data_IF_916599637362
#
_entry.id   IF_916599637362
#
_cell.length_a   1.000
_cell.length_b   1.000
_cell.length_c   1.000
_cell.angle_alpha   90.00
_cell.angle_beta   90.00
_cell.angle_gamma   90.00
#
_symmetry.space_group_name_H-M   'P 1'
#
loop_
_entity.id
_entity.type
_entity.pdbx_description
1 polymer ?
#
# COMPACT_ATOMS: atom_id res chain seq x y z
N UNK A 1 8.88 2.69 12.37
CA UNK A 1 8.02 3.41 13.13
C UNK A 1 7.13 2.77 14.63
N UNK A 2 7.10 3.69 15.74
CA UNK A 2 6.89 2.78 16.99
C UNK A 2 5.43 2.91 17.38
N UNK A 3 4.89 3.27 16.86
CA UNK A 3 3.28 3.50 16.70
C UNK A 3 3.18 5.25 16.92
N UNK A 4 2.06 5.19 17.63
CA UNK A 4 1.13 6.42 18.64
C UNK A 4 2.57 7.44 19.33
N UNK A 5 2.44 8.59 19.26
CA UNK A 5 2.69 9.45 20.10
C UNK A 5 2.56 9.53 21.52
N UNK A 6 3.36 9.12 22.46
CA UNK A 6 3.01 9.22 23.65
C UNK A 6 1.87 9.94 24.65
N UNK A 7 1.90 11.03 23.93
CA UNK A 7 1.70 12.39 24.72
C UNK A 7 0.05 12.19 23.48
N UNK A 8 0.03 11.66 22.54
CA UNK A 8 -1.44 11.97 21.86
C UNK A 8 -2.09 10.77 22.52
N UNK A 9 -1.34 9.54 22.92
CA UNK A 9 -2.36 8.87 23.88
C UNK A 9 -2.29 9.19 25.03
N UNK A 10 -1.94 9.86 25.75
CA UNK A 10 -2.53 10.54 26.95
C UNK A 10 -3.65 10.98 26.85
N UNK A 11 -4.08 11.93 26.05
CA UNK A 11 -4.81 12.34 25.80
C UNK A 11 -6.35 11.87 24.95
N UNK A 12 -5.90 10.81 24.39
CA UNK A 12 -7.03 10.24 24.32
C UNK A 12 -7.37 9.10 25.27
N UNK A 13 -6.79 8.73 26.07
CA UNK A 13 -6.90 8.17 27.02
C UNK A 13 -8.36 8.58 28.17
N UNK A 14 -8.49 10.41 28.28
CA UNK A 14 -9.65 11.17 28.99
C UNK A 14 -10.36 11.31 27.94
N UNK A 15 -10.60 11.36 26.47
CA UNK A 15 -11.43 11.33 24.87
C UNK A 15 -12.94 10.47 25.32
N UNK A 16 -14.22 11.31 25.66
CA UNK A 16 -15.79 10.90 25.02
C UNK A 16 -15.35 9.95 23.90
N UNK A 17 -16.07 9.34 23.30
CA UNK A 17 -16.84 8.52 22.72
C UNK A 17 -16.74 9.16 21.28
N UNK A 18 -17.17 10.56 21.31
CA UNK A 18 -17.34 11.56 20.15
C UNK A 18 -15.77 11.80 19.77
N UNK A 19 -15.09 12.32 20.70
CA UNK A 19 -13.65 12.73 20.61
C UNK A 19 -12.68 11.44 19.88
N UNK A 20 -13.16 10.79 20.00
CA UNK A 20 -12.51 9.37 20.03
C UNK A 20 -12.86 8.86 18.33
N UNK A 21 -14.07 8.87 18.06
CA UNK A 21 -14.70 9.30 16.59
C UNK A 21 -14.15 10.49 15.70
N UNK A 22 -13.94 10.96 16.15
CA UNK A 22 -13.53 12.36 15.36
C UNK A 22 -12.09 12.20 15.05
N UNK A 23 -11.01 11.81 16.30
CA UNK A 23 -10.22 11.57 16.24
C UNK A 23 -9.39 10.52 15.42
N UNK A 24 -9.76 9.57 15.31
CA UNK A 24 -10.09 8.07 14.23
C UNK A 24 -10.35 8.41 13.44
N UNK A 25 -11.15 9.36 13.02
CA UNK A 25 -11.23 9.99 11.53
C UNK A 25 -10.32 10.23 10.48
N UNK A 26 -9.30 11.17 11.72
CA UNK A 26 -8.29 11.78 10.80
C UNK A 26 -7.30 10.47 10.76
N UNK A 27 -7.06 10.29 11.41
CA UNK A 27 -6.04 8.78 11.17
C UNK A 27 -6.76 8.02 9.84
N UNK A 28 -8.16 7.43 9.73
CA UNK A 28 -8.54 6.78 8.56
C UNK A 28 -8.52 7.95 7.12
N UNK A 29 -8.83 8.98 7.04
CA UNK A 29 -8.60 9.77 6.20
C UNK A 29 -7.22 9.90 5.37
N UNK A 30 -6.29 9.84 6.74
CA UNK A 30 -5.04 10.24 6.19
C UNK A 30 -4.72 9.11 5.18
N UNK A 31 -5.22 7.51 5.93
CA UNK A 31 -4.86 6.34 5.25
C UNK A 31 -5.90 6.26 3.77
N UNK A 32 -6.79 6.92 4.15
CA UNK A 32 -7.26 6.66 2.68
C UNK A 32 -6.54 7.76 1.78
N UNK A 33 -6.30 9.08 1.95
CA UNK A 33 -5.45 9.48 0.59
C UNK A 33 -4.39 9.12 0.32
N UNK A 34 -3.45 8.16 1.53
CA UNK A 34 -2.38 7.28 0.83
C UNK A 34 -2.63 5.98 -0.07
N UNK A 35 -3.84 5.37 0.17
CA UNK A 35 -3.97 4.56 -0.69
C UNK A 35 -4.98 4.72 -1.53
N UNK A 36 -5.93 6.02 -2.20
CA UNK A 36 -6.35 6.89 -3.05
C UNK A 36 -5.49 7.39 -3.94
N UNK A 37 -3.78 7.50 -3.45
CA UNK A 37 -3.18 8.69 -4.17
C UNK A 37 -2.84 8.39 -5.62
N UNK A 38 -3.02 9.16 -6.40
CA UNK A 38 -3.18 8.94 -7.84
C UNK A 38 -1.86 8.28 -8.73
N UNK A 39 -0.68 8.40 -8.04
CA UNK A 39 0.89 8.34 -7.96
C UNK A 39 0.63 6.57 -7.43
N UNK A 40 1.81 6.29 -7.55
CA UNK A 40 1.99 4.33 -6.83
C UNK A 40 3.13 5.59 -6.16
N UNK A 41 3.04 4.33 -4.46
CA UNK A 41 3.41 4.52 -3.41
C UNK A 41 3.85 3.44 -3.20
N UNK A 42 5.57 3.95 -2.43
CA UNK A 42 6.26 2.95 -1.81
C UNK A 42 6.73 3.08 -0.94
N UNK A 43 6.54 2.16 0.26
CA UNK A 43 6.97 2.44 1.80
C UNK A 43 8.13 1.77 1.84
N UNK A 44 9.30 2.23 2.23
CA UNK A 44 10.51 2.12 2.90
C UNK A 44 10.54 2.14 4.06
N UNK A 45 10.87 0.74 4.64
CA UNK A 45 10.91 0.30 5.69
C UNK A 45 12.42 0.34 6.12
N UNK A 46 13.07 0.56 6.95
CA UNK A 46 14.37 0.61 7.29
C UNK A 46 14.74 0.37 8.53
N UNK A 47 13.12 -0.39 9.36
CA UNK A 47 13.10 -0.92 11.15
C UNK A 47 11.78 -1.22 11.06
N UNK A 48 11.71 -1.79 12.65
CA UNK A 48 10.68 -2.20 13.13
C UNK A 48 9.11 -1.14 12.89
N UNK A 49 8.09 -1.55 12.47
CA UNK A 49 7.14 -1.02 12.49
C UNK A 49 5.68 -1.73 13.52
N UNK A 50 5.10 -0.75 14.48
CA UNK A 50 4.30 -1.11 15.22
C UNK A 50 2.94 -0.23 14.99
N UNK A 51 1.65 -1.30 15.33
CA UNK A 51 0.15 -0.37 15.74
C UNK A 51 -0.01 0.50 14.15
N UNK A 52 -0.30 1.31 14.19
CA UNK A 52 -1.18 2.39 12.93
C UNK A 52 0.48 2.48 11.48
N UNK A 53 1.60 2.32 12.38
CA UNK A 53 2.61 1.87 11.29
C UNK A 53 2.46 1.05 10.53
N UNK A 54 1.94 0.10 10.56
CA UNK A 54 1.60 -0.69 9.30
C UNK A 54 0.59 -0.80 8.69
N UNK A 55 -0.31 0.43 9.14
CA UNK A 55 -1.78 0.61 8.33
C UNK A 55 -1.06 1.67 7.28
N UNK A 56 0.02 2.53 7.36
CA UNK A 56 0.98 3.36 6.80
C UNK A 56 1.73 2.38 5.42
N UNK A 57 2.14 1.26 6.31
CA UNK A 57 2.74 0.22 5.30
C UNK A 57 1.91 -0.49 4.02
N UNK A 58 0.88 -0.60 4.86
CA UNK A 58 -0.10 -1.32 3.98
C UNK A 58 -1.17 -0.89 3.35
N UNK A 59 -1.13 0.81 3.06
CA UNK A 59 -1.82 1.79 2.50
C UNK A 59 -0.98 2.28 1.25
N UNK A 60 0.17 1.84 1.26
CA UNK A 60 1.43 1.65 -0.11
C UNK A 60 0.67 0.70 -1.06
N UNK A 61 1.42 1.01 -2.47
CA UNK A 61 1.01 0.13 -3.38
C UNK A 61 1.91 -1.41 -3.44
N UNK A 62 3.60 -0.70 -3.09
CA UNK A 62 5.05 -1.71 -2.69
C UNK A 62 5.19 -1.01 -1.32
N UNK A 63 5.82 -2.19 -0.75
CA UNK A 63 6.52 -2.08 0.50
C UNK A 63 8.02 -2.83 0.56
N UNK A 64 9.21 -2.47 0.95
CA UNK A 64 10.78 -2.48 0.58
C UNK A 64 10.82 -2.56 1.95
N UNK A 65 11.42 -3.75 3.05
CA UNK A 65 11.93 -3.88 4.15
C UNK A 65 12.84 -4.71 4.40
N UNK A 66 13.97 -3.29 5.13
CA UNK A 66 15.21 -4.68 5.63
C UNK A 66 14.66 -5.80 6.41
N UNK A 67 15.81 -6.61 5.95
CA UNK A 67 15.87 -7.99 6.32
C UNK A 67 15.83 -8.14 8.43
N UNK A 68 16.16 -7.10 8.78
CA UNK A 68 16.40 -6.65 9.99
C UNK A 68 14.94 -6.24 10.89
N UNK A 69 13.81 -5.52 9.99
CA UNK A 69 13.04 -5.20 10.55
C UNK A 69 11.45 -6.15 11.05
N UNK A 70 10.91 -5.93 12.47
CA UNK A 70 10.07 -6.47 13.05
C UNK A 70 8.35 -5.54 13.01
N UNK A 71 7.90 -6.48 12.55
CA UNK A 71 6.15 -6.50 12.85
C UNK A 71 5.54 -6.06 13.41
N UNK A 72 4.20 -5.61 14.27
CA UNK A 72 3.71 -6.17 15.43
C UNK A 72 2.64 -5.40 15.46
N UNK A 73 1.11 -5.66 15.40
CA UNK A 73 -0.39 -5.29 15.66
C UNK A 73 -0.23 -5.53 17.17
N UNK A 74 0.40 -4.52 17.72
CA UNK A 74 0.39 -4.95 18.94
C UNK A 74 -0.75 -3.98 20.38
N UNK A 75 -2.19 -3.45 19.36
CA UNK A 75 -3.02 -2.96 20.36
C UNK A 75 -3.89 -3.60 21.33
N UNK A 76 -3.96 -5.26 20.72
CA UNK A 76 -4.95 -5.77 21.57
C UNK A 76 -4.26 -6.01 22.85
N UNK A 77 -2.98 -5.94 23.14
CA UNK A 77 -2.70 -5.70 24.43
C UNK A 77 -2.37 -4.29 25.50
N UNK A 78 -3.16 -3.33 24.83
CA UNK A 78 -3.40 -2.25 25.53
C UNK A 78 -4.78 -1.68 25.65
N UNK A 79 -5.88 -3.35 25.08
CA UNK A 79 -7.35 -3.59 25.29
C UNK A 79 -7.83 -2.59 23.85
N UNK A 80 -7.16 -2.65 23.35
CA UNK A 80 -7.67 -1.75 21.89
C UNK A 80 -7.49 -2.69 20.70
N UNK A 81 -7.87 -2.13 19.29
CA UNK A 81 -8.27 -2.97 18.24
C UNK A 81 -7.19 -2.12 17.26
N UNK A 82 -6.76 -2.78 15.93
CA UNK A 82 -6.38 -1.84 14.93
C UNK A 82 -7.41 -1.84 14.34
N UNK A 83 -8.36 -1.31 14.23
CA UNK A 83 -9.82 -0.90 13.68
C UNK A 83 -9.37 -0.20 12.32
N UNK A 84 -8.99 0.76 12.21
CA UNK A 84 -8.86 1.98 11.30
C UNK A 84 -7.54 1.34 9.84
N UNK A 85 -6.71 0.78 10.78
CA UNK A 85 -5.86 -0.06 9.67
C UNK A 85 -6.17 -1.07 9.44
N UNK A 86 -7.57 -1.56 9.66
CA UNK A 86 -7.66 -3.43 9.17
C UNK A 86 -7.75 -3.34 8.08
N UNK A 87 -8.54 -2.44 7.29
CA UNK A 87 -9.10 -2.81 5.75
C UNK A 87 -7.66 -2.83 4.95
N UNK A 88 -6.55 -2.25 5.27
CA UNK A 88 -5.25 -2.30 4.61
C UNK A 88 -4.61 -3.04 4.87
N UNK A 89 -4.53 -3.46 5.93
CA UNK A 89 -3.57 -4.37 6.79
C UNK A 89 -4.17 -6.26 6.37
N UNK A 90 -5.15 -6.12 6.28
CA UNK A 90 -6.14 -7.42 5.44
C UNK A 90 -5.86 -7.86 4.20
N UNK A 91 -5.91 -6.49 3.80
CA UNK A 91 -5.63 -6.69 2.18
C UNK A 91 -4.33 -7.15 1.58
N UNK A 92 -3.58 -6.29 2.64
CA UNK A 92 -2.02 -6.72 2.20
C UNK A 92 -1.83 -8.53 2.56
N UNK A 93 -1.94 -8.94 3.80
CA UNK A 93 -1.30 -10.01 4.71
C UNK A 93 -2.84 -11.51 4.62
N UNK A 94 -3.70 -10.88 3.98
CA UNK A 94 -4.74 -11.41 3.82
C UNK A 94 -5.19 -11.82 5.24
N UNK A 95 -6.91 -12.56 5.45
CA UNK A 95 -7.26 -12.25 6.46
C UNK A 95 -7.21 -13.84 7.59
N UNK A 96 -6.16 -14.81 6.91
CA UNK A 96 -5.97 -15.72 7.61
C UNK A 96 -4.93 -15.32 8.50
N UNK A 97 -3.81 -15.09 7.95
CA UNK A 97 -2.61 -13.96 8.63
C UNK A 97 -2.91 -12.86 9.78
N UNK A 98 -3.79 -11.78 9.42
CA UNK A 98 -4.82 -11.19 10.13
C UNK A 98 -4.77 -11.67 11.10
N UNK A 99 -5.83 -12.47 11.50
CA UNK A 99 -6.24 -13.45 12.63
C UNK A 99 -5.28 -13.98 13.49
N UNK A 100 -4.14 -14.14 13.06
CA UNK A 100 -3.28 -14.90 13.94
C UNK A 100 -2.36 -13.72 14.61
N UNK A 101 -2.10 -12.58 14.00
CA UNK A 101 -1.16 -11.36 14.25
C UNK A 101 -2.18 -10.14 15.04
N UNK A 102 -3.45 -10.20 14.55
CA UNK A 102 -4.17 -9.53 15.53
C UNK A 102 -4.69 -9.97 16.89
N UNK A 103 -5.22 -11.34 16.93
CA UNK A 103 -5.35 -11.32 18.29
C UNK A 103 -4.13 -11.79 19.25
N UNK A 104 -3.30 -12.59 18.85
CA UNK A 104 -1.59 -12.88 19.42
C UNK A 104 -0.86 -11.69 19.70
N UNK A 105 -0.98 -10.35 19.39
CA UNK A 105 0.32 -9.29 19.04
C UNK A 105 1.43 -9.86 19.32
N UNK A 106 2.02 -10.87 18.63
CA UNK A 106 2.93 -11.37 18.77
C UNK A 106 4.06 -10.71 17.48
N UNK A 107 5.37 -10.20 17.63
CA UNK A 107 6.25 -9.65 16.72
C UNK A 107 6.47 -10.79 15.59
N UNK A 108 6.48 -10.71 14.15
CA UNK A 108 6.99 -11.48 12.95
C UNK A 108 7.97 -10.81 12.59
N UNK A 109 9.32 -11.35 11.77
CA UNK A 109 10.45 -10.56 11.00
C UNK A 109 9.74 -10.18 9.41
N UNK A 110 10.63 -9.95 9.20
CA UNK A 110 11.20 -9.49 7.62
C UNK A 110 10.12 -10.61 6.50
N UNK A 111 11.28 -11.95 7.12
CA UNK A 111 10.75 -13.34 6.45
C UNK A 111 9.46 -13.43 6.16
N UNK A 112 9.36 -13.42 7.42
CA UNK A 112 7.35 -13.49 7.05
C UNK A 112 6.35 -12.63 6.74
N UNK A 113 6.72 -11.21 6.89
CA UNK A 113 6.40 -10.63 6.70
C UNK A 113 6.36 -10.69 4.98
N UNK A 114 7.66 -10.68 4.40
CA UNK A 114 7.32 -11.30 2.79
C UNK A 114 6.62 -12.56 2.58
N UNK A 115 6.20 -13.80 3.48
CA UNK A 115 5.81 -14.95 3.02
C UNK A 115 4.64 -15.06 3.16
N UNK A 116 4.04 -13.58 4.07
CA UNK A 116 2.48 -13.28 3.99
C UNK A 116 1.98 -12.56 3.15
N UNK A 117 2.83 -11.92 2.10
CA UNK A 117 2.38 -10.91 1.37
C UNK A 117 2.73 -9.22 1.59
N UNK A 118 2.54 -9.32 3.51
CA UNK A 118 2.37 -7.70 3.76
C UNK A 118 3.70 -6.74 3.58
N UNK A 119 4.65 -7.53 3.08
CA UNK A 119 5.77 -6.60 1.91
C UNK A 119 6.01 -7.38 1.05
N UNK A 120 6.38 -7.34 -0.12
CA UNK A 120 6.63 -7.35 -1.63
C UNK A 120 8.29 -7.78 -1.90
N UNK A 121 9.19 -6.96 -1.14
CA UNK A 121 10.74 -7.31 -0.68
C UNK A 121 11.44 -7.55 0.37
N UNK A 122 12.24 -7.91 0.66
CA UNK A 122 13.20 -8.09 1.83
C UNK A 122 14.65 -7.98 1.25
N UNK A 123 15.21 -6.85 1.77
CA UNK A 123 16.71 -6.72 1.51
C UNK A 123 17.21 -6.45 2.98
N UNK A 124 19.11 -6.58 2.92
CA UNK A 124 19.74 -5.66 3.65
C UNK A 124 19.91 -4.62 3.83
N UNK A 125 19.57 -4.40 4.99
CA UNK A 125 20.00 -2.40 5.24
C UNK A 125 20.34 -1.72 4.44
N UNK A 126 21.84 -2.02 3.83
CA UNK A 126 22.87 -1.78 2.79
C UNK A 126 22.29 -1.29 1.61
N UNK A 127 20.91 -2.13 1.06
CA UNK A 127 20.80 -2.40 -0.11
C UNK A 127 19.44 -1.75 -0.81
N UNK A 128 18.68 -1.31 0.68
CA UNK A 128 17.41 -1.02 0.80
C UNK A 128 17.28 0.20 -0.24
N UNK A 129 17.95 1.52 -0.56
CA UNK A 129 17.87 2.26 -1.30
C UNK A 129 17.89 1.86 -2.88
N UNK A 130 18.76 1.32 -3.01
CA UNK A 130 19.16 0.74 -4.36
C UNK A 130 17.67 -0.13 -4.78
N UNK A 131 17.36 -1.08 -3.87
CA UNK A 131 16.02 -1.37 -3.96
C UNK A 131 14.74 -0.57 -4.88
N UNK A 132 14.59 0.13 -3.84
CA UNK A 132 13.57 1.38 -3.82
C UNK A 132 13.80 2.20 -4.95
N UNK A 133 15.18 2.34 -5.61
CA UNK A 133 15.22 3.13 -6.95
C UNK A 133 14.87 1.88 -8.05
N UNK A 134 15.19 0.96 -8.28
CA UNK A 134 14.84 0.22 -8.85
C UNK A 134 13.33 0.07 -9.15
N UNK A 135 12.67 -0.06 -8.67
CA UNK A 135 11.10 0.38 -8.62
C UNK A 135 10.78 1.82 -8.91
N UNK A 136 11.37 2.35 -8.42
CA UNK A 136 11.39 4.06 -9.04
C UNK A 136 11.51 3.61 -10.69
N UNK A 137 12.93 3.32 -10.87
CA UNK A 137 13.06 3.54 -12.73
C UNK A 137 12.14 2.47 -12.94
N UNK A 138 11.99 1.81 -12.67
CA UNK A 138 10.61 0.95 -13.54
C UNK A 138 9.24 1.58 -13.73
N UNK A 139 8.60 2.49 -12.74
CA UNK A 139 7.33 3.39 -12.47
C UNK A 139 7.80 4.59 -13.60
N UNK A 140 9.32 5.31 -13.73
CA UNK A 140 9.07 6.15 -14.32
C UNK A 140 9.71 6.06 -15.80
N UNK A 141 9.85 4.56 -16.25
CA UNK A 141 10.07 4.46 -17.58
C UNK A 141 8.79 3.92 -18.30
N UNK A 142 8.06 4.12 -17.83
CA UNK A 142 6.38 3.76 -18.03
C UNK A 142 6.08 4.54 -18.36
N UNK A 143 4.76 4.88 -18.90
CA UNK A 143 3.74 5.93 -18.82
C UNK A 143 3.07 6.61 -18.03
N UNK A 144 3.10 8.04 -17.81
CA UNK A 144 2.44 7.89 -16.67
C UNK A 144 1.06 8.35 -16.13
N UNK A 145 0.47 8.40 -17.20
CA UNK A 145 -1.27 7.72 -17.47
C UNK A 145 -1.75 6.49 -17.14
N UNK A 146 -0.50 5.93 -17.73
CA UNK A 146 -1.11 4.12 -17.82
C UNK A 146 -0.90 3.75 -16.27
N UNK A 147 0.26 3.96 -15.74
CA UNK A 147 0.60 3.91 -14.52
C UNK A 147 -0.51 4.29 -13.42
N UNK A 148 -0.76 5.05 -13.54
CA UNK A 148 -2.08 5.64 -12.52
C UNK A 148 -3.39 4.64 -13.31
N UNK A 149 -3.60 4.67 -14.57
CA UNK A 149 -4.64 3.88 -14.96
C UNK A 149 -4.31 2.21 -14.45
N UNK A 150 -3.51 1.92 -14.57
CA UNK A 150 -2.95 0.79 -13.39
C UNK A 150 -3.57 0.21 -12.32
N UNK A 151 -3.14 1.48 -11.94
CA UNK A 151 -3.29 1.47 -10.03
C UNK A 151 -4.79 1.55 -9.78
N UNK A 152 -5.73 2.53 -10.08
CA UNK A 152 -7.01 2.18 -10.30
C UNK A 152 -7.61 1.31 -10.63
N UNK A 153 -7.38 0.82 -11.94
CA UNK A 153 -8.04 -0.94 -12.10
C UNK A 153 -7.71 -1.87 -11.62
N UNK A 154 -6.58 -1.85 -10.62
CA UNK A 154 -6.25 -2.85 -9.73
C UNK A 154 -7.57 -2.58 -8.42
N UNK A 155 -7.27 -1.62 -8.24
CA UNK A 155 -8.73 -0.83 -6.83
C UNK A 155 -10.25 -1.61 -7.47
N UNK A 156 -10.75 -0.92 -9.13
CA UNK A 156 -11.51 -1.18 -9.36
C UNK A 156 -12.14 -2.77 -9.43
N UNK A 157 -11.09 -3.89 -9.68
CA UNK A 157 -11.43 -5.15 -10.28
C UNK A 157 -11.07 -5.78 -8.98
N UNK A 158 -10.13 -5.87 -7.81
CA UNK A 158 -9.47 -6.65 -7.14
C UNK A 158 -10.82 -6.89 -6.15
N UNK A 159 -11.17 -8.53 -5.78
CA UNK A 159 -12.09 -8.84 -4.86
C UNK A 159 -13.41 -9.01 -5.63
N UNK A 160 -13.40 -8.54 -6.87
CA UNK A 160 -14.82 -8.51 -7.19
C UNK A 160 -15.49 -9.99 -8.39
N UNK A 161 -16.43 -10.65 -7.85
CA UNK A 161 -16.83 -10.98 -8.59
C UNK A 161 -17.27 -11.05 -10.88
N UNK A 162 -16.39 -11.87 -11.53
CA UNK A 162 -16.07 -11.70 -12.93
C UNK A 162 -17.76 -12.11 -13.46
N UNK A 163 -18.35 -10.45 -14.09
CA UNK A 163 -19.48 -11.18 -14.36
C UNK A 163 -19.74 -9.63 -15.88
N UNK A 164 -20.57 -9.92 -16.22
CA UNK A 164 -20.51 -9.15 -17.66
C UNK A 164 -20.24 -7.55 -17.06
N UNK A 165 -20.84 -7.26 -16.26
CA UNK A 165 -20.82 -5.69 -16.06
C UNK A 165 -18.92 -5.13 -16.03
N UNK A 166 -18.47 -6.28 -15.11
CA UNK A 166 -17.23 -6.07 -14.74
C UNK A 166 -16.63 -6.30 -16.22
N UNK A 167 -16.88 -7.33 -17.19
CA UNK A 167 -16.14 -7.61 -18.61
C UNK A 167 -16.28 -6.20 -19.25
N UNK A 168 -17.09 -5.94 -19.09
CA UNK A 168 -18.11 -4.97 -20.27
C UNK A 168 -16.63 -3.48 -19.55
N UNK A 169 -16.91 -3.23 -18.58
CA UNK A 169 -16.01 -1.99 -17.69
C UNK A 169 -14.54 -2.40 -18.02
N UNK A 170 -13.89 -3.45 -17.74
CA UNK A 170 -12.72 -3.52 -18.64
C UNK A 170 -12.37 -3.23 -20.00
N UNK A 171 -13.00 -3.69 -20.56
CA UNK A 171 -13.49 -3.68 -22.25
C UNK A 171 -13.16 -2.26 -22.77
N UNK A 172 -13.56 -1.50 -21.93
CA UNK A 172 -13.99 -0.10 -21.81
C UNK A 172 -12.93 0.66 -21.95
N UNK A 173 -12.22 0.76 -21.01
CA UNK A 173 -10.94 0.76 -20.27
C UNK A 173 -9.76 0.75 -20.91
N UNK A 174 -9.69 -0.78 -21.75
CA UNK A 174 -8.46 -0.76 -22.43
C UNK A 174 -8.65 -0.42 -23.69
N UNK A 175 -9.77 0.48 -24.26
CA UNK A 175 -9.97 0.97 -25.57
C UNK A 175 -9.82 2.33 -25.47
N UNK A 176 -10.28 2.81 -23.71
CA UNK A 176 -9.94 4.44 -23.87
C UNK A 176 -8.19 4.66 -23.42
N UNK A 177 -7.61 3.75 -22.66
CA UNK A 177 -6.49 3.98 -22.88
C UNK A 177 -5.70 3.76 -24.32
N UNK A 178 -6.45 2.87 -25.14
CA UNK A 178 -5.56 2.71 -26.40
C UNK A 178 -5.82 3.85 -27.21
N UNK A 179 -6.93 4.60 -27.36
CA UNK A 179 -7.27 5.94 -28.04
C UNK A 179 -6.57 6.89 -27.20
N UNK A 180 -5.48 6.98 -26.49
CA UNK A 180 -5.45 8.31 -25.55
C UNK A 180 -3.99 8.20 -26.53
N UNK A 181 -3.67 9.81 -25.88
CA UNK A 181 -2.47 10.20 -27.13
C UNK A 181 -1.09 9.47 -26.19
N UNK A 182 -0.96 9.00 -24.89
CA UNK A 182 0.38 8.25 -24.05
C UNK A 182 0.19 7.08 -25.08
N UNK A 183 -1.11 6.05 -24.93
CA UNK A 183 -1.10 4.79 -25.54
C UNK A 183 -0.68 4.54 -27.04
N UNK A 184 -1.20 5.66 -27.79
CA UNK A 184 -0.93 5.92 -29.16
C UNK A 184 0.72 6.31 -29.45
N UNK A 185 1.25 7.26 -28.73
CA UNK A 185 2.81 7.35 -28.71
C UNK A 185 3.15 5.92 -28.38
N UNK A 186 2.89 5.22 -27.13
CA UNK A 186 3.89 3.98 -27.00
C UNK A 186 3.53 2.83 -27.71
N UNK A 187 2.51 2.79 -28.57
CA UNK A 187 2.39 1.55 -29.36
C UNK A 187 2.84 1.74 -30.62
N UNK A 188 3.36 3.43 -30.90
CA UNK A 188 4.03 3.79 -32.13
C UNK A 188 5.41 3.81 -31.88
N UNK A 189 5.60 4.22 -30.63
CA UNK A 189 7.23 4.47 -30.19
C UNK A 189 8.28 3.17 -30.10
N UNK A 190 7.15 2.00 -30.03
CA UNK A 190 7.30 0.01 -29.69
C UNK A 190 7.89 -0.54 -31.08
N UNK A 191 6.76 0.53 -32.01
CA UNK A 191 6.45 -0.38 -33.45
C UNK A 191 8.06 0.40 -33.94
N UNK A 192 8.46 1.52 -33.76
CA UNK A 192 9.26 2.13 -34.55
C UNK A 192 10.70 2.14 -34.02
N UNK A 193 10.41 1.49 -32.87
CA UNK A 193 12.30 1.10 -31.84
C UNK A 193 12.98 2.58 -31.65
N UNK A 194 12.20 3.20 -31.26
CA UNK A 194 12.68 4.69 -30.26
C UNK A 194 11.98 4.37 -29.07
N UNK A 195 12.76 5.01 -28.02
CA UNK A 195 11.90 6.01 -26.84
C UNK A 195 10.59 6.87 -27.12
N UNK A 196 9.82 6.54 -26.39
CA UNK A 196 8.28 7.11 -26.23
C UNK A 196 8.68 8.37 -25.42
N UNK A 197 7.83 9.44 -25.56
CA UNK A 197 8.12 10.93 -25.55
C UNK A 197 8.13 10.79 -23.78
N UNK A 198 7.63 10.40 -22.91
CA UNK A 198 7.78 10.39 -21.67
C UNK A 198 9.10 10.05 -20.69
N UNK A 199 9.95 9.02 -21.59
CA UNK A 199 11.36 9.11 -21.21
C UNK A 199 12.31 10.00 -21.50
N UNK A 200 12.80 11.14 -21.43
CA UNK A 200 13.28 12.28 -21.53
C UNK A 200 14.71 12.37 -21.23
#
# INVERSE_FOLDING_TARGET
CAGANLNWMRRMADYTRDENVADAGKLAEMLRVIYECPKPTIARVQGDVYAGGMGLVAACDMAVAVDTAGFCLSEVKLGLIPATISPYVIRAMGARAAHRYFLTAERFGAAEALRIGFVHEVVATDALDAKVDELLKALTSASPSAVRACKKLVMDVAEREINAGLIAATVEGIADIRASSEGKEGVQSFLNKRKPAWMK
#
